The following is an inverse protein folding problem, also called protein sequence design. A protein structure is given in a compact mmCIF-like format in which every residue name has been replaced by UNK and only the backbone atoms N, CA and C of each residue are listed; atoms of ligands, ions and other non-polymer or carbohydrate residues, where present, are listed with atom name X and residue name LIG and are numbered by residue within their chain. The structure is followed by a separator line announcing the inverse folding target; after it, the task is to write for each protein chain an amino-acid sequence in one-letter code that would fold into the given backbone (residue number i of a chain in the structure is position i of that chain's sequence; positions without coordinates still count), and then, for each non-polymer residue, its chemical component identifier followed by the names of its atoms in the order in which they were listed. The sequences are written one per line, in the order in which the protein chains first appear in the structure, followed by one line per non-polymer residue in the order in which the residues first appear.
data_IF_552458656186
#
_entry.id   IF_552458656186
#
_cell.length_a   1.000
_cell.length_b   1.000
_cell.length_c   1.000
_cell.angle_alpha   90.00
_cell.angle_beta   90.00
_cell.angle_gamma   90.00
#
_symmetry.space_group_name_H-M   'P 1'
#
loop_
_entity.id
_entity.type
_entity.pdbx_description
1 polymer ?
#
# COMPACT_ATOMS: atom_id res chain seq x y z
N UNK A 1 2.03 -22.45 28.03
CA UNK A 1 2.02 -21.98 26.59
C UNK A 1 1.41 -23.51 25.45
N UNK A 2 1.18 -24.00 26.47
CA UNK A 2 0.73 -25.53 25.20
C UNK A 2 -0.47 -25.75 25.32
N UNK A 3 -1.74 -25.11 25.76
CA UNK A 3 -2.89 -25.27 25.77
C UNK A 3 -3.76 -24.27 25.07
N UNK A 4 -3.68 -23.06 24.22
CA UNK A 4 -4.48 -22.48 23.68
C UNK A 4 -3.69 -23.11 22.19
N UNK A 5 -3.00 -23.73 21.98
CA UNK A 5 -2.51 -24.15 20.70
C UNK A 5 -3.66 -25.89 20.36
N UNK A 6 -3.77 -26.45 21.44
CA UNK A 6 -4.51 -27.56 21.50
C UNK A 6 -6.16 -27.31 21.41
N UNK A 7 -6.53 -26.25 21.82
CA UNK A 7 -7.86 -25.61 21.63
C UNK A 7 -8.17 -25.08 20.43
N UNK A 8 -7.01 -24.38 19.36
CA UNK A 8 -7.04 -24.26 18.20
C UNK A 8 -7.26 -25.83 17.62
N UNK A 9 -6.44 -26.42 17.86
CA UNK A 9 -6.36 -27.83 17.08
C UNK A 9 -7.77 -28.77 17.09
N UNK A 10 -8.55 -28.44 18.06
CA UNK A 10 -9.61 -29.02 18.24
C UNK A 10 -11.42 -28.93 17.98
N UNK A 11 -10.80 -27.43 17.67
CA UNK A 11 -12.35 -26.71 17.14
C UNK A 11 -12.25 -26.25 15.61
N UNK A 12 -11.17 -27.15 14.89
CA UNK A 12 -11.50 -26.81 12.88
C UNK A 12 -11.85 -28.33 12.77
N UNK A 13 -13.23 -28.16 11.99
CA UNK A 13 -14.37 -29.28 11.73
C UNK A 13 -13.39 -29.96 10.32
N UNK A 14 -12.44 -31.24 10.42
CA UNK A 14 -11.56 -31.41 9.51
C UNK A 14 -10.35 -31.66 9.99
N UNK A 15 -9.69 -33.04 10.04
CA UNK A 15 -8.43 -33.38 10.72
C UNK A 15 -7.49 -32.51 10.07
N UNK A 16 -6.50 -32.90 10.17
CA UNK A 16 -4.74 -32.76 10.30
C UNK A 16 -4.52 -32.30 8.23
N UNK A 17 -5.38 -32.46 7.61
CA UNK A 17 -5.54 -32.56 5.99
C UNK A 17 -5.88 -31.50 5.45
N UNK A 18 -6.50 -30.77 6.27
CA UNK A 18 -7.35 -29.63 6.16
C UNK A 18 -6.09 -28.51 5.33
N UNK A 19 -6.97 -28.15 4.31
CA UNK A 19 -6.17 -26.94 2.94
C UNK A 19 -5.49 -25.72 3.97
N UNK A 20 -5.95 -25.53 4.69
CA UNK A 20 -5.55 -24.39 5.77
C UNK A 20 -4.55 -24.86 6.53
N UNK A 21 -4.46 -25.68 6.95
CA UNK A 21 -3.50 -26.36 8.00
C UNK A 21 -2.07 -26.44 7.27
N UNK A 22 -2.20 -26.97 6.03
CA UNK A 22 -1.28 -27.14 5.08
C UNK A 22 -0.54 -25.67 4.38
N UNK A 23 -1.50 -24.79 4.09
CA UNK A 23 -1.18 -23.84 4.36
C UNK A 23 0.34 -23.07 5.58
N UNK A 24 -0.02 -23.51 6.44
CA UNK A 24 0.40 -22.43 7.63
C UNK A 24 1.66 -23.34 8.27
N UNK A 25 1.76 -24.80 7.55
CA UNK A 25 2.92 -25.42 7.76
C UNK A 25 4.38 -24.35 7.78
N UNK A 26 4.03 -23.43 6.68
CA UNK A 26 5.98 -22.72 6.20
C UNK A 26 5.54 -21.81 7.91
N UNK A 27 5.31 -21.15 8.02
CA UNK A 27 4.81 -20.46 9.16
C UNK A 27 5.61 -20.65 10.35
N UNK A 28 5.11 -22.43 10.39
CA UNK A 28 6.34 -22.82 11.91
C UNK A 28 7.72 -23.13 11.75
N UNK A 29 8.09 -23.02 10.31
CA UNK A 29 9.52 -22.85 9.97
C UNK A 29 10.03 -21.66 10.09
N UNK A 30 9.18 -20.65 8.97
CA UNK A 30 9.78 -19.24 8.75
C UNK A 30 9.37 -18.54 10.28
N UNK A 31 8.79 -19.03 11.69
CA UNK A 31 8.96 -18.17 12.50
C UNK A 31 9.79 -18.06 13.60
N UNK A 32 10.04 -19.89 14.11
CA UNK A 32 10.98 -19.85 14.62
C UNK A 32 12.48 -19.10 14.10
N UNK A 33 12.80 -19.71 12.60
CA UNK A 33 14.25 -19.15 12.02
C UNK A 33 14.44 -17.47 11.90
N UNK A 34 13.11 -16.56 12.25
CA UNK A 34 13.11 -15.20 12.06
C UNK A 34 13.46 -14.68 13.65
N UNK A 35 12.48 -15.49 15.05
CA UNK A 35 13.39 -14.97 16.02
C UNK A 35 14.86 -15.43 16.68
N UNK A 36 15.25 -16.53 15.45
CA UNK A 36 16.55 -17.21 15.59
C UNK A 36 17.48 -15.77 15.34
N UNK A 37 17.11 -15.50 14.19
CA UNK A 37 17.97 -14.76 13.49
C UNK A 37 17.68 -13.38 14.06
N UNK A 38 16.91 -12.93 14.87
CA UNK A 38 16.60 -11.29 15.70
C UNK A 38 17.56 -11.81 16.79
N UNK A 39 18.07 -13.11 17.54
CA UNK A 39 18.51 -13.26 18.56
C UNK A 39 20.36 -13.24 17.89
N UNK A 40 20.81 -13.91 16.59
CA UNK A 40 22.08 -14.16 16.40
C UNK A 40 22.96 -12.42 15.91
N UNK A 41 23.62 -11.79 15.31
CA UNK A 41 24.36 -11.28 14.57
C UNK A 41 24.72 -11.05 13.65
N UNK A 42 25.21 -10.30 12.69
CA UNK A 42 26.14 -10.13 11.66
C UNK A 42 25.78 -11.59 10.13
N UNK A 43 26.80 -12.25 9.62
CA UNK A 43 26.35 -12.61 8.51
C UNK A 43 25.29 -13.81 9.08
N UNK A 44 24.98 -14.52 10.44
CA UNK A 44 24.38 -16.03 10.70
C UNK A 44 22.78 -15.52 10.64
N UNK A 45 22.39 -14.42 11.28
CA UNK A 45 21.11 -13.45 11.21
C UNK A 45 20.54 -13.01 9.56
N UNK A 46 21.19 -12.80 9.09
CA UNK A 46 20.95 -12.73 7.39
C UNK A 46 20.98 -13.96 6.56
N UNK A 47 21.67 -14.85 7.40
CA UNK A 47 21.19 -16.44 6.53
C UNK A 47 20.06 -16.98 7.08
N UNK A 48 19.74 -16.93 8.15
CA UNK A 48 18.95 -17.39 8.97
C UNK A 48 17.70 -16.71 8.61
N UNK A 49 17.49 -14.92 8.16
CA UNK A 49 16.15 -14.61 7.39
C UNK A 49 16.48 -15.00 6.04
N UNK A 50 17.62 -15.40 5.25
CA UNK A 50 17.29 -15.78 4.53
C UNK A 50 16.65 -17.24 3.81
N UNK A 51 16.92 -18.09 4.66
CA UNK A 51 16.39 -19.39 4.92
C UNK A 51 14.89 -18.93 4.95
N UNK A 52 14.35 -18.37 6.22
CA UNK A 52 13.56 -18.07 6.77
C UNK A 52 12.28 -17.68 5.57
N UNK A 53 12.25 -16.29 4.66
CA UNK A 53 12.09 -15.86 3.12
C UNK A 53 11.74 -16.88 2.23
N UNK A 54 12.92 -17.82 2.16
CA UNK A 54 12.63 -18.63 1.16
C UNK A 54 11.87 -20.31 1.06
N UNK A 55 11.80 -20.53 2.76
CA UNK A 55 10.74 -21.49 2.98
C UNK A 55 9.46 -20.80 2.74
N UNK A 56 9.18 -19.41 3.37
CA UNK A 56 8.05 -18.55 2.94
C UNK A 56 7.73 -18.54 1.50
N UNK A 57 8.36 -18.42 0.55
CA UNK A 57 8.19 -18.29 -0.78
C UNK A 57 8.05 -19.65 -1.46
N UNK A 58 8.89 -20.62 -1.09
CA UNK A 58 8.83 -22.20 -1.32
C UNK A 58 7.59 -22.66 -1.16
N UNK A 59 6.89 -22.38 0.38
CA UNK A 59 5.50 -22.70 1.14
C UNK A 59 4.42 -22.19 0.40
N UNK A 60 4.46 -20.52 0.20
CA UNK A 60 3.75 -20.22 -0.40
C UNK A 60 3.24 -21.06 -2.05
N UNK A 61 4.70 -20.96 -2.74
CA UNK A 61 4.61 -21.94 -3.99
C UNK A 61 4.22 -23.12 -4.35
N UNK A 62 4.04 -24.00 -2.89
CA UNK A 62 3.59 -25.37 -2.94
C UNK A 62 2.06 -25.52 -2.88
N UNK A 63 1.61 -24.30 -1.90
CA UNK A 63 0.51 -24.13 -1.68
C UNK A 63 -0.71 -23.61 -2.80
N UNK A 64 -0.19 -23.73 -4.11
CA UNK A 64 -0.58 -22.68 -5.23
C UNK A 64 -2.52 -23.17 -5.14
N UNK A 65 -2.76 -24.86 -5.44
CA UNK A 65 -3.56 -25.20 -5.80
C UNK A 65 -4.68 -25.34 -4.55
N UNK A 66 -3.96 -25.51 -3.49
CA UNK A 66 -4.62 -25.47 -1.94
C UNK A 66 -5.67 -23.97 -2.32
N UNK A 67 -4.60 -22.51 -2.15
CA UNK A 67 -5.11 -21.42 -2.39
C UNK A 67 -5.82 -20.44 -3.83
N UNK A 68 -6.04 -21.55 -4.41
CA UNK A 68 -7.45 -21.19 -5.69
C UNK A 68 -8.66 -21.47 -5.40
N UNK A 69 -8.66 -22.74 -4.20
CA UNK A 69 -10.09 -23.17 -3.73
C UNK A 69 -10.58 -21.71 -2.77
N UNK A 70 -10.07 -21.53 -2.25
CA UNK A 70 -10.20 -20.36 -1.32
C UNK A 70 -10.70 -18.70 -2.41
N UNK A 71 -12.08 -19.03 -2.27
CA UNK A 71 -12.76 -17.98 -2.79
C UNK A 71 -13.03 -16.51 -1.98
N UNK A 72 -11.62 -15.65 -1.80
CA UNK A 72 -11.76 -14.70 -0.93
C UNK A 72 -12.51 -13.75 -2.09
N UNK A 73 -12.80 -12.52 -1.71
CA UNK A 73 -13.71 -11.51 -2.27
C UNK A 73 -12.47 -10.33 -2.45
N UNK A 74 -12.28 -10.37 -3.96
CA UNK A 74 -11.28 -9.60 -4.13
C UNK A 74 -11.04 -7.98 -3.92
N UNK A 75 -12.29 -7.41 -3.28
CA UNK A 75 -12.49 -5.89 -3.17
C UNK A 75 -11.45 -5.55 -2.06
N UNK A 76 -11.45 -6.40 -0.66
CA UNK A 76 -10.93 -6.15 0.55
C UNK A 76 -9.54 -6.18 0.06
N UNK A 77 -8.83 -6.92 -0.67
CA UNK A 77 -7.23 -6.82 -0.68
C UNK A 77 -6.21 -5.31 -1.45
N UNK A 78 -7.25 -4.80 -1.83
CA UNK A 78 -6.77 -3.43 -2.64
C UNK A 78 -6.67 -2.30 -1.14
N UNK A 79 -7.72 -2.44 0.06
CA UNK A 79 -7.63 -1.52 1.18
C UNK A 79 -6.43 -1.79 1.93
N UNK A 80 -6.41 -3.31 2.16
CA UNK A 80 -5.22 -3.84 3.07
C UNK A 80 -3.86 -3.68 2.72
N UNK A 81 -3.59 -3.82 1.17
CA UNK A 81 -2.29 -3.65 0.45
C UNK A 81 -1.80 -2.48 0.25
N UNK A 82 -3.03 -1.44 0.27
CA UNK A 82 -2.33 0.15 0.64
C UNK A 82 -1.95 0.41 1.88
N UNK A 83 -2.43 -0.20 2.72
CA UNK A 83 -2.46 0.18 3.82
C UNK A 83 -1.00 -0.49 4.37
N UNK A 84 -0.96 -1.52 3.77
CA UNK A 84 0.83 -2.07 3.78
C UNK A 84 1.86 -1.07 3.16
N UNK A 85 1.11 -0.32 2.15
CA UNK A 85 2.19 0.53 1.33
C UNK A 85 2.10 1.88 1.92
N UNK A 86 1.45 2.11 2.97
CA UNK A 86 1.66 3.10 3.53
C UNK A 86 2.52 2.95 4.80
N UNK A 87 2.47 1.95 5.26
CA UNK A 87 3.21 1.72 6.86
C UNK A 87 4.39 1.63 6.10
N UNK A 88 4.89 0.84 5.18
CA UNK A 88 6.54 1.12 4.19
C UNK A 88 7.14 2.09 4.24
N UNK A 89 5.94 3.26 3.53
CA UNK A 89 6.44 4.58 3.14
C UNK A 89 6.42 5.20 4.67
N UNK A 90 5.97 5.21 5.62
CA UNK A 90 5.67 5.78 6.74
C UNK A 90 6.97 5.13 7.55
N UNK A 91 7.71 4.34 7.59
CA UNK A 91 8.76 3.62 7.92
C UNK A 91 10.13 4.57 7.31
N UNK A 92 9.69 4.66 6.21
CA UNK A 92 11.01 5.18 5.18
C UNK A 92 11.49 6.18 5.61
N UNK A 93 10.03 7.60 5.92
CA UNK A 93 10.42 8.48 6.26
C UNK A 93 10.90 8.64 7.90
N UNK A 94 10.48 8.01 8.83
CA UNK A 94 10.91 7.55 10.58
C UNK A 94 12.62 7.71 10.18
N UNK A 95 12.89 6.63 9.51
CA UNK A 95 14.51 6.47 8.91
C UNK A 95 15.00 7.62 8.51
N UNK A 96 14.95 8.17 7.68
CA UNK A 96 15.27 9.58 7.49
C UNK A 96 15.16 10.76 8.56
N UNK A 97 14.12 10.74 8.94
CA UNK A 97 14.12 11.55 10.42
C UNK A 97 14.56 11.06 11.57
N UNK A 98 15.03 9.77 11.37
CA UNK A 98 16.28 9.62 12.59
C UNK A 98 17.52 10.06 12.16
N UNK A 99 18.20 10.15 10.90
CA UNK A 99 19.56 11.00 10.65
C UNK A 99 19.01 12.31 11.71
N UNK A 100 18.01 13.18 10.98
CA UNK A 100 18.13 14.60 11.85
C UNK A 100 17.85 14.45 12.86
N UNK A 101 17.71 13.78 13.62
CA UNK A 101 17.67 13.52 15.22
C UNK A 101 19.33 13.06 15.64
N UNK A 102 19.80 12.20 14.88
CA UNK A 102 21.05 11.83 15.55
C UNK A 102 22.59 12.41 15.40
N UNK A 103 21.99 13.46 13.76
CA UNK A 103 23.04 13.88 13.52
C UNK A 103 22.81 15.52 13.16
N UNK A 104 24.27 16.74 13.11
CA UNK A 104 24.14 18.35 13.65
C UNK A 104 23.65 18.64 11.81
N UNK A 105 22.13 19.31 11.60
CA UNK A 105 21.51 19.67 10.68
C UNK A 105 22.33 21.23 9.88
N UNK A 106 23.49 20.12 8.49
CA UNK A 106 24.13 21.34 7.88
C UNK A 106 23.24 21.36 6.96
N UNK A 107 23.19 22.47 6.16
CA UNK A 107 22.13 22.92 5.06
C UNK A 107 22.23 22.00 3.80
N UNK A 108 23.40 20.86 3.99
CA UNK A 108 23.21 20.32 2.84
C UNK A 108 22.43 19.07 3.56
N UNK A 109 22.70 18.60 4.51
CA UNK A 109 21.52 17.51 5.42
C UNK A 109 20.39 17.70 5.11
N UNK A 110 20.07 18.77 5.06
CA UNK A 110 18.60 19.47 5.28
C UNK A 110 18.46 19.65 3.84
N UNK A 111 18.50 19.38 2.91
CA UNK A 111 18.55 19.45 1.69
C UNK A 111 18.22 18.01 1.24
N UNK A 112 19.23 17.35 1.75
CA UNK A 112 18.92 15.95 1.53
C UNK A 112 17.94 15.11 2.21
N UNK A 113 17.32 15.69 3.06
CA UNK A 113 15.94 15.39 3.78
C UNK A 113 14.46 15.71 3.39
N UNK A 114 14.60 16.94 2.70
CA UNK A 114 13.64 17.67 2.28
C UNK A 114 13.52 16.79 0.54
N UNK A 115 14.84 16.24 0.14
CA UNK A 115 14.77 15.71 -1.25
C UNK A 115 14.06 14.06 -1.31
N UNK A 116 14.71 13.43 0.17
CA UNK A 116 14.24 12.15 0.19
C UNK A 116 12.77 11.90 0.76
N UNK A 117 12.32 13.35 1.34
CA UNK A 117 11.13 12.88 1.69
C UNK A 117 9.82 13.66 0.40
N UNK A 118 10.30 14.17 -0.65
CA UNK A 118 9.91 14.75 -1.90
C UNK A 118 9.96 13.27 -3.18
N UNK A 119 11.29 12.42 -2.78
CA UNK A 119 11.20 11.07 -3.12
C UNK A 119 10.26 10.12 -2.68
N UNK A 120 9.80 9.99 -1.39
CA UNK A 120 8.73 9.29 -0.80
C UNK A 120 7.23 9.99 -1.29
N UNK A 121 7.08 11.06 -1.35
CA UNK A 121 6.01 11.84 -1.83
C UNK A 121 5.51 10.97 -3.11
N UNK A 122 6.87 11.64 -3.89
CA UNK A 122 6.67 10.80 -5.69
C UNK A 122 6.63 9.29 -5.81
N UNK A 123 7.24 8.84 -4.82
CA UNK A 123 6.54 7.06 -4.85
C UNK A 123 4.92 6.91 -4.59
N UNK A 124 4.75 7.83 -3.16
CA UNK A 124 3.42 7.43 -2.97
C UNK A 124 2.32 8.01 -4.28
N UNK A 125 2.70 8.77 -4.51
CA UNK A 125 1.92 9.39 -5.72
C UNK A 125 1.97 8.67 -6.97
N UNK A 126 3.18 8.13 -7.43
CA UNK A 126 3.18 7.03 -8.19
C UNK A 126 2.68 5.75 -7.85
N UNK A 127 2.21 5.31 -7.18
CA UNK A 127 1.67 3.89 -6.48
C UNK A 127 0.24 4.49 -6.62
N UNK A 128 -0.50 5.36 -5.46
CA UNK A 128 -1.76 5.64 -5.51
C UNK A 128 -2.91 6.11 -6.71
N UNK A 129 -2.25 6.89 -7.38
CA UNK A 129 -2.65 7.72 -8.59
C UNK A 129 -3.01 6.69 -9.87
N UNK A 130 -1.48 5.71 -9.70
CA UNK A 130 -1.59 5.39 -11.45
C UNK A 130 -1.54 3.80 -10.81
N UNK A 131 -1.21 3.29 -9.56
CA UNK A 131 -1.52 1.97 -9.31
C UNK A 131 -2.96 1.60 -9.29
N UNK A 132 -3.02 2.29 -8.20
CA UNK A 132 -4.71 1.89 -8.05
C UNK A 132 -5.76 1.97 -8.82
N UNK A 133 -5.70 2.49 -9.63
CA UNK A 133 -6.05 2.26 -11.09
C UNK A 133 -6.44 0.88 -12.17
N UNK A 134 -5.00 0.81 -11.97
CA UNK A 134 -4.12 -0.26 -12.51
C UNK A 134 -5.14 -1.71 -12.22
N UNK A 135 -5.00 -1.78 -10.95
CA UNK A 135 -5.21 -2.67 -9.86
C UNK A 135 -6.55 -2.87 -9.82
N UNK A 136 -7.94 -2.15 -9.80
CA UNK A 136 -8.76 -1.86 -9.96
C UNK A 136 -9.53 -3.05 -11.60
N UNK A 137 -8.70 -2.50 -12.88
CA UNK A 137 -8.74 -3.21 -13.84
C UNK A 137 -8.50 -4.19 -13.81
N UNK A 138 -7.27 -4.70 -12.99
CA UNK A 138 -6.40 -6.00 -12.79
C UNK A 138 -7.42 -6.92 -12.09
N UNK A 139 -8.65 -6.34 -10.74
CA UNK A 139 -8.70 -7.18 -10.11
C UNK A 139 -10.59 -7.40 -11.19
N UNK A 140 -11.18 -6.40 -11.80
CA UNK A 140 -12.19 -7.06 -12.54
C UNK A 140 -12.29 -7.96 -14.28
N UNK A 141 -10.71 -7.50 -14.43
CA UNK A 141 -10.22 -8.78 -15.31
C UNK A 141 -10.46 -10.27 -14.83
N UNK A 142 -9.64 -10.58 -13.45
CA UNK A 142 -9.17 -11.43 -12.61
C UNK A 142 -10.22 -11.92 -12.08
N UNK A 143 -11.20 -11.80 -12.00
CA UNK A 143 -12.54 -12.16 -11.66
C UNK A 143 -12.68 -13.54 -12.31
N UNK A 144 -12.28 -13.94 -13.46
CA UNK A 144 -11.66 -14.99 -14.54
C UNK A 144 -10.58 -15.83 -14.45
N UNK A 145 -9.36 -15.38 -13.43
CA UNK A 145 -7.77 -15.78 -13.81
C UNK A 145 -7.33 -15.31 -12.67
N UNK A 146 -7.14 -16.60 -11.45
CA UNK A 146 -6.41 -16.48 -10.14
C UNK A 146 -5.58 -16.41 -10.22
N UNK A 147 -4.48 -16.14 -11.47
CA UNK A 147 -3.29 -16.45 -11.65
C UNK A 147 -2.36 -15.02 -11.66
N UNK A 148 -3.32 -14.21 -12.29
CA UNK A 148 -3.05 -12.56 -12.85
C UNK A 148 -3.42 -11.84 -11.15
N UNK A 149 -4.87 -12.56 -10.25
CA UNK A 149 -4.93 -11.85 -8.96
C UNK A 149 -3.26 -12.27 -8.07
N UNK A 150 -3.36 -13.23 -8.22
CA UNK A 150 -2.05 -13.47 -7.13
C UNK A 150 -0.57 -12.74 -7.66
N UNK A 151 -0.39 -12.87 -9.13
CA UNK A 151 0.90 -12.36 -9.09
C UNK A 151 0.84 -10.77 -9.32
N UNK A 152 -0.10 -9.92 -9.20
CA UNK A 152 -0.31 -8.68 -9.33
C UNK A 152 -0.54 -8.41 -8.02
N UNK A 153 -1.20 -8.87 -7.11
CA UNK A 153 -1.82 -8.20 -6.33
C UNK A 153 -1.03 -8.95 -4.86
N UNK A 154 -0.18 -9.77 -4.64
CA UNK A 154 0.44 -10.11 -3.74
C UNK A 154 2.21 -10.24 -4.24
N UNK A 155 2.71 -10.73 -5.16
CA UNK A 155 3.54 -10.46 -5.35
C UNK A 155 3.86 -9.37 -5.57
N UNK A 156 3.12 -8.39 -6.55
CA UNK A 156 3.14 -7.23 -6.99
C UNK A 156 3.67 -6.19 -5.75
N UNK A 157 2.73 -6.47 -4.88
CA UNK A 157 3.14 -5.76 -3.55
C UNK A 157 4.24 -6.06 -2.68
N UNK A 158 4.10 -7.40 -2.43
CA UNK A 158 5.55 -7.81 -1.92
C UNK A 158 6.79 -6.94 -2.50
N UNK A 159 7.30 -7.25 -4.32
CA UNK A 159 7.96 -6.77 -4.52
C UNK A 159 8.05 -5.00 -4.48
N UNK A 160 6.63 -3.99 -4.69
CA UNK A 160 6.89 -2.86 -4.34
C UNK A 160 7.43 -2.26 -2.76
N UNK A 161 6.90 -2.92 -1.35
CA UNK A 161 7.31 -2.78 -0.32
C UNK A 161 8.56 -3.27 -0.23
N UNK A 162 9.32 -4.07 -0.66
CA UNK A 162 10.93 -4.85 -0.55
C UNK A 162 11.59 -3.53 -1.43
N UNK A 163 10.89 -2.66 -2.77
CA UNK A 163 11.75 -2.02 -3.37
C UNK A 163 11.77 -0.55 -2.60
N UNK A 164 10.50 -0.14 -1.49
CA UNK A 164 10.59 1.21 -1.19
C UNK A 164 11.40 0.65 0.10
N UNK A 165 11.40 -0.20 0.81
CA UNK A 165 12.42 -0.53 2.26
C UNK A 165 13.60 -0.60 1.48
N UNK A 166 13.91 -0.64 0.19
CA UNK A 166 15.59 -0.88 -0.48
C UNK A 166 16.04 0.48 -0.94
N UNK A 167 14.74 1.51 -1.14
CA UNK A 167 15.43 2.62 -1.33
C UNK A 167 15.40 3.44 0.18
N UNK A 168 14.63 3.58 1.14
CA UNK A 168 14.99 3.92 2.24
C UNK A 168 16.17 3.83 3.08
N UNK A 169 16.72 2.56 2.71
CA UNK A 169 18.04 2.33 2.97
C UNK A 169 18.46 2.91 2.53
N UNK A 170 18.89 3.20 1.54
CA UNK A 170 19.68 3.83 0.52
C UNK A 170 19.52 5.47 0.61
N UNK A 171 18.30 5.90 1.19
CA UNK A 171 18.48 7.14 1.76
C UNK A 171 18.89 7.41 3.30
N UNK A 172 18.59 6.91 3.85
CA UNK A 172 19.45 6.90 5.38
C UNK A 172 20.69 7.15 5.09
N UNK A 173 21.48 6.16 4.07
CA UNK A 173 23.53 6.38 4.11
C UNK A 173 23.52 7.77 3.33
N UNK A 174 22.42 8.11 2.34
CA UNK A 174 22.95 9.63 1.53
C UNK A 174 22.60 10.87 2.64
N UNK A 175 21.41 10.75 3.43
CA UNK A 175 21.13 11.90 4.23
C UNK A 175 22.11 11.88 5.39
N UNK A 176 23.26 10.65 5.78
CA UNK A 176 24.08 10.60 6.47
C UNK A 176 25.23 11.31 5.93
N UNK A 177 25.97 11.17 4.73
CA UNK A 177 27.14 12.00 4.34
C UNK A 177 26.38 12.43 2.64
N UNK A 178 25.85 13.38 2.54
CA UNK A 178 25.31 14.15 1.56
C UNK A 178 26.14 14.83 0.91
N UNK A 179 27.42 15.03 0.73
CA UNK A 179 28.36 15.98 -0.30
C UNK A 179 29.52 14.64 -0.40
N UNK A 180 29.44 13.51 0.14
CA UNK A 180 30.38 12.39 -0.10
C UNK A 180 30.14 11.29 -1.43
N UNK A 181 30.91 11.14 -2.05
CA UNK A 181 30.11 10.31 -3.32
C UNK A 181 29.39 9.37 -2.40
N UNK A 182 28.49 8.47 -3.01
CA UNK A 182 27.52 7.30 -2.44
C UNK A 182 29.06 6.14 -2.41
N UNK A 183 28.75 5.42 -1.59
CA UNK A 183 29.32 4.44 -1.43
C UNK A 183 28.84 2.91 -2.64
N UNK A 184 29.28 2.44 -3.09
CA UNK A 184 28.74 1.38 -4.29
C UNK A 184 27.58 0.58 -3.81
N UNK A 185 27.56 0.32 -2.42
CA UNK A 185 26.38 -0.68 -1.50
C UNK A 185 25.24 0.65 -1.69
N UNK A 186 25.69 1.86 -1.08
CA UNK A 186 24.54 2.58 -1.01
C UNK A 186 23.56 2.80 -2.71
N UNK A 187 24.24 3.48 -3.52
CA UNK A 187 24.11 3.82 -4.91
C UNK A 187 23.36 2.44 -5.51
N UNK A 188 23.43 0.83 -4.99
CA UNK A 188 23.18 -0.34 -5.56
C UNK A 188 21.62 -0.18 -4.64
N UNK A 189 21.13 -0.12 -3.47
CA UNK A 189 20.20 -0.16 -2.87
C UNK A 189 19.16 1.01 -3.41
N UNK A 190 20.15 1.99 -3.63
CA UNK A 190 19.18 3.25 -3.41
C UNK A 190 18.39 3.45 -5.24
N UNK A 191 19.65 2.97 -6.37
CA UNK A 191 19.17 2.98 -7.58
C UNK A 191 18.25 1.80 -7.88
N UNK A 192 18.95 0.61 -7.47
CA UNK A 192 18.24 -0.63 -7.80
C UNK A 192 16.72 -0.70 -7.06
N UNK A 193 16.18 0.27 -5.97
CA UNK A 193 15.30 -0.08 -5.53
C UNK A 193 14.19 0.63 -6.15
N UNK A 194 14.84 1.94 -6.60
CA UNK A 194 13.87 2.63 -7.99
C UNK A 194 13.77 2.07 -8.81
N UNK A 195 14.96 1.00 -9.92
CA UNK A 195 14.82 0.71 -10.93
C UNK A 195 13.53 -0.55 -10.66
N UNK A 196 13.84 -1.21 -9.45
CA UNK A 196 12.66 -2.73 -9.06
C UNK A 196 11.17 -1.99 -8.60
N UNK A 197 11.12 -1.14 -8.24
CA UNK A 197 9.82 -0.07 -7.91
C UNK A 197 9.18 0.20 -9.33
N UNK A 198 10.13 0.71 -10.20
CA UNK A 198 9.26 1.33 -11.44
C UNK A 198 9.57 -0.28 -12.47
N UNK A 199 10.10 -1.14 -12.51
CA UNK A 199 10.32 -2.46 -12.95
C UNK A 199 8.45 -3.42 -12.88
N UNK A 200 8.45 -2.98 -11.29
CA UNK A 200 7.03 -4.15 -10.46
C UNK A 200 5.94 -3.25 -11.59
N UNK A 201 6.15 -2.11 -11.88
CA UNK A 201 5.24 -1.47 -12.55
C UNK A 201 4.90 -1.48 -13.74
N UNK A 202 5.89 -1.78 -14.46
CA UNK A 202 6.31 -1.96 -15.67
C UNK A 202 5.13 -3.41 -15.76
N UNK A 203 6.07 -4.64 -15.40
CA UNK A 203 5.45 -5.84 -15.21
C UNK A 203 3.89 -5.89 -14.95
N UNK A 204 3.82 -5.30 -14.44
CA UNK A 204 2.23 -5.32 -13.78
C UNK A 204 1.36 -4.67 -15.11
N UNK A 205 1.63 -3.88 -15.24
CA UNK A 205 1.17 -3.17 -16.14
C UNK A 205 0.94 -4.27 -17.83
N UNK A 206 1.96 -4.43 -18.13
CA UNK A 206 2.38 -5.19 -19.24
C UNK A 206 1.04 -6.82 -19.14
N UNK A 207 1.43 -7.25 -17.78
CA UNK A 207 0.76 -8.60 -17.48
C UNK A 207 -0.75 -8.25 -17.15
N UNK A 208 -1.46 -6.97 -17.38
CA UNK A 208 -2.98 -6.41 -17.01
C UNK A 208 -3.44 -6.55 -18.62
N UNK A 209 -2.31 -5.19 -19.02
CA UNK A 209 -3.19 -5.09 -20.54
C UNK A 209 -2.58 -5.51 -22.00
N UNK A 210 -1.34 -6.48 -21.38
CA UNK A 210 -0.55 -7.03 -22.90
C UNK A 210 0.01 -6.10 -23.52
N UNK A 211 0.33 -4.53 -22.78
CA UNK A 211 1.13 -3.78 -23.59
C UNK A 211 2.21 -3.13 -22.63
N UNK A 212 3.41 -2.64 -23.62
CA UNK A 212 4.46 -2.68 -22.69
C UNK A 212 4.67 -1.09 -22.26
N UNK A 213 4.51 -0.60 -20.91
CA UNK A 213 4.59 0.43 -20.31
C UNK A 213 6.03 0.71 -20.59
N UNK A 214 6.14 1.31 -22.06
CA UNK A 214 7.06 2.14 -22.50
C UNK A 214 8.36 2.60 -21.31
N UNK A 215 7.44 4.15 -21.22
CA UNK A 215 8.08 5.05 -19.73
C UNK A 215 8.31 4.67 -18.95
N UNK A 216 8.29 3.49 -18.30
CA UNK A 216 8.48 3.09 -17.20
C UNK A 216 9.67 1.90 -17.44
N UNK A 217 9.41 1.46 -18.36
CA UNK A 217 10.56 0.46 -18.94
C UNK A 217 11.54 1.30 -19.13
N UNK A 218 11.27 2.51 -19.60
CA UNK A 218 12.58 3.31 -20.09
C UNK A 218 13.05 4.07 -18.59
N UNK A 219 12.48 4.37 -17.83
CA UNK A 219 12.63 4.50 -16.55
C UNK A 219 13.32 3.57 -15.75
N UNK A 220 13.44 2.71 -15.83
CA UNK A 220 13.79 1.30 -14.75
C UNK A 220 14.63 1.00 -15.60
N UNK A 221 14.95 1.31 -17.07
CA UNK A 221 16.26 0.77 -17.20
C UNK A 221 17.24 2.34 -17.23
N UNK A 222 16.68 3.06 -16.72
CA UNK A 222 17.63 4.43 -16.51
C UNK A 222 18.33 5.02 -15.27
N UNK A 223 17.32 4.48 -14.28
CA UNK A 223 17.82 3.49 -13.00
C UNK A 223 18.81 2.55 -13.10
N UNK A 224 18.42 1.62 -13.92
CA UNK A 224 19.89 0.65 -13.64
C UNK A 224 21.41 1.24 -14.83
N UNK A 225 21.06 1.76 -16.08
CA UNK A 225 21.92 2.49 -16.54
C UNK A 225 23.22 3.40 -15.67
N UNK A 226 21.92 4.18 -14.68
CA UNK A 226 22.41 5.28 -13.43
C UNK A 226 23.54 4.52 -12.86
N UNK A 227 22.73 3.34 -11.94
CA UNK A 227 23.72 2.62 -11.27
C UNK A 227 24.95 1.91 -11.71
N UNK A 228 25.16 1.55 -12.74
CA UNK A 228 26.61 1.11 -13.51
C UNK A 228 27.17 2.07 -14.07
N UNK A 229 26.84 3.04 -14.25
CA UNK A 229 27.67 4.38 -14.23
C UNK A 229 27.85 5.19 -13.06
N UNK A 230 27.87 4.79 -12.12
CA UNK A 230 27.74 5.10 -10.98
C UNK A 230 29.36 4.89 -9.95
N UNK A 231 29.76 4.03 -10.51
CA UNK A 231 31.04 3.63 -10.12
C UNK A 231 32.36 4.57 -10.97
N UNK A 232 31.84 5.27 -12.22
CA UNK A 232 32.60 5.82 -13.32
C UNK A 232 32.34 7.05 -13.16
N UNK A 233 31.53 7.69 -12.12
CA UNK A 233 31.17 9.13 -11.57
C UNK A 233 31.56 9.13 -10.40
N UNK A 234 33.15 9.33 -9.51
CA UNK A 234 33.16 9.08 -8.19
C UNK A 234 33.63 10.42 -7.62
N UNK A 235 33.36 11.48 -8.27
CA UNK A 235 33.23 12.96 -7.68
C UNK A 235 32.11 13.61 -7.37
N UNK A 236 30.90 12.75 -7.89
CA UNK A 236 29.79 13.57 -7.62
C UNK A 236 29.02 13.08 -6.74
N UNK A 237 28.71 13.84 -5.71
CA UNK A 237 28.09 14.09 -4.06
C UNK A 237 26.65 13.26 -4.21
N UNK A 238 26.56 12.43 -2.94
CA UNK A 238 25.23 11.59 -2.88
C UNK A 238 24.48 12.61 -3.07
N UNK A 239 24.16 14.08 -2.70
CA UNK A 239 23.26 14.89 -2.84
C UNK A 239 22.60 15.04 -4.51
N UNK A 240 23.41 14.60 -5.36
CA UNK A 240 23.39 15.14 -6.68
C UNK A 240 22.61 13.35 -7.22
N UNK A 241 23.03 12.48 -6.82
CA UNK A 241 23.00 10.98 -7.11
C UNK A 241 20.91 11.08 -6.70
N UNK A 242 20.72 11.44 -5.45
CA UNK A 242 19.46 11.08 -4.62
C UNK A 242 18.60 12.62 -5.95
N UNK A 243 19.22 13.78 -6.05
CA UNK A 243 18.19 14.91 -7.30
C UNK A 243 17.59 14.03 -8.23
N UNK A 244 19.04 13.16 -8.90
CA UNK A 244 18.94 12.53 -10.13
C UNK A 244 17.71 11.68 -10.17
N UNK A 245 17.79 10.50 -9.07
CA UNK A 245 16.38 9.93 -8.79
C UNK A 245 14.94 10.40 -8.72
N UNK A 246 15.37 11.47 -7.92
CA UNK A 246 13.81 11.93 -7.62
C UNK A 246 13.47 12.98 -9.01
N UNK A 247 14.31 13.23 -9.75
CA UNK A 247 13.89 13.91 -11.10
C UNK A 247 13.46 12.59 -11.99
N UNK A 248 14.21 11.84 -11.96
CA UNK A 248 13.60 10.62 -13.12
C UNK A 248 12.17 10.08 -12.57
N UNK A 249 11.81 10.22 -11.08
CA UNK A 249 10.76 9.48 -10.54
C UNK A 249 9.39 10.38 -10.63
N UNK A 250 9.93 11.34 -10.54
CA UNK A 250 8.80 12.51 -10.40
C UNK A 250 8.55 12.87 -11.74
N UNK A 251 9.69 13.04 -12.89
CA UNK A 251 9.16 13.05 -14.14
C UNK A 251 9.10 12.47 -14.76
N UNK A 252 8.80 11.23 -14.41
CA UNK A 252 7.84 10.15 -15.30
C UNK A 252 6.55 10.04 -14.42
N UNK A 253 6.33 10.66 -13.12
CA UNK A 253 4.78 10.27 -12.58
C UNK A 253 4.07 11.57 -13.08
N UNK A 254 4.96 12.78 -13.19
CA UNK A 254 3.84 14.28 -13.78
C UNK A 254 3.86 14.03 -15.35
N UNK A 255 4.98 13.15 -16.57
CA UNK A 255 4.43 12.82 -17.57
C UNK A 255 3.19 11.92 -17.54
N UNK A 256 2.65 10.99 -17.24
CA UNK A 256 1.61 10.20 -17.15
C UNK A 256 0.75 10.36 -16.57
N UNK A 257 0.68 11.92 -15.68
CA UNK A 257 0.02 12.75 -15.28
C UNK A 257 -0.49 13.17 -16.19
N UNK A 258 -0.01 14.11 -17.04
CA UNK A 258 -0.19 15.25 -17.91
C UNK A 258 -1.31 14.41 -19.20
N UNK A 259 -0.63 13.07 -19.49
CA UNK A 259 -1.21 12.68 -20.80
C UNK A 259 -2.64 11.97 -19.99
N UNK A 260 -2.69 11.29 -19.02
CA UNK A 260 -3.84 10.92 -18.35
C UNK A 260 -4.88 12.52 -18.64
N UNK A 261 -4.47 13.16 -18.42
CA UNK A 261 -5.32 14.39 -18.20
C UNK A 261 -5.68 15.06 -19.14
N UNK A 262 -5.15 14.77 -20.42
CA UNK A 262 -4.62 15.17 -22.28
C UNK A 262 -5.91 14.31 -22.68
N UNK A 263 -5.88 12.83 -22.39
CA UNK A 263 -6.85 11.47 -23.01
C UNK A 263 -7.92 11.11 -22.20
N UNK A 264 -8.47 11.50 -21.30
CA UNK A 264 -9.65 10.95 -20.57
C UNK A 264 -10.17 9.86 -21.76
N UNK A 265 -9.84 8.52 -21.25
CA UNK A 265 -10.58 7.50 -21.63
C UNK A 265 -12.03 7.51 -21.90
N UNK A 266 -12.33 7.33 -23.21
CA UNK A 266 -14.09 7.52 -23.89
C UNK A 266 -14.32 6.42 -22.84
N UNK A 267 -14.10 5.55 -21.85
CA UNK A 267 -15.03 5.24 -21.14
C UNK A 267 -15.64 5.99 -19.76
N UNK A 268 -15.24 6.77 -19.32
CA UNK A 268 -16.00 7.32 -18.68
C UNK A 268 -17.51 8.02 -19.61
N UNK A 269 -17.23 8.60 -20.49
CA UNK A 269 -18.51 8.87 -21.54
C UNK A 269 -19.20 7.38 -21.63
N UNK A 270 -18.73 6.11 -22.24
CA UNK A 270 -19.51 5.27 -22.14
C UNK A 270 -19.98 4.30 -20.96
N UNK A 271 -19.60 4.69 -19.90
CA UNK A 271 -20.30 4.63 -18.76
C UNK A 271 -21.45 5.27 -18.93
N UNK A 272 -21.33 6.53 -18.54
CA UNK A 272 -22.09 7.51 -18.48
C UNK A 272 -23.54 6.87 -19.51
N UNK A 273 -23.11 6.60 -20.70
CA UNK A 273 -24.13 6.10 -21.96
C UNK A 273 -24.78 4.89 -21.66
N UNK A 274 -24.07 3.92 -20.39
CA UNK A 274 -24.40 2.53 -20.49
C UNK A 274 -25.17 2.83 -19.01
N UNK A 275 -25.21 3.67 -18.38
CA UNK A 275 -25.78 3.96 -16.78
C UNK A 275 -27.16 4.70 -17.28
N UNK A 276 -27.03 5.42 -18.56
CA UNK A 276 -28.22 6.46 -19.04
C UNK A 276 -28.88 5.55 -20.05
N UNK A 277 -28.58 4.63 -20.58
CA UNK A 277 -29.14 3.55 -21.21
C UNK A 277 -29.77 2.50 -20.25
N UNK A 278 -29.56 2.03 -19.06
CA UNK A 278 -30.18 0.81 -18.45
C UNK A 278 -31.41 1.69 -17.80
N UNK A 279 -31.02 3.82 -17.42
CA UNK A 279 -32.30 4.28 -16.87
C UNK A 279 -33.15 4.24 -17.80
N UNK A 280 -32.97 4.57 -19.28
CA UNK A 280 -33.75 4.82 -20.18
C UNK A 280 -34.54 3.19 -20.34
N UNK A 281 -33.77 1.91 -19.97
CA UNK A 281 -34.82 0.88 -20.33
C UNK A 281 -35.42 0.42 -18.95
N UNK A 282 -35.51 0.89 -17.76
CA UNK A 282 -36.37 1.27 -16.69
C UNK A 282 -37.81 1.92 -17.11
N UNK A 283 -36.73 2.95 -17.86
CA UNK A 283 -38.51 4.19 -18.51
C UNK A 283 -39.36 3.16 -19.28
N UNK A 284 -39.29 2.18 -19.81
CA UNK A 284 -39.86 1.62 -20.91
C UNK A 284 -40.57 0.28 -20.64
N UNK A 285 -40.53 -0.44 -19.17
CA UNK A 285 -41.55 -1.64 -18.84
C UNK A 285 -42.68 -1.54 -18.75
N UNK A 286 -43.35 -2.50 -18.11
CA UNK A 286 -44.79 -2.57 -17.93
C UNK A 286 -45.01 -1.57 -16.61
N UNK A 287 -44.40 -1.39 -15.69
CA UNK A 287 -44.18 -1.12 -14.83
C UNK A 287 -44.50 0.56 -14.79
N UNK A 288 -44.86 1.42 -15.48
CA UNK A 288 -45.64 2.60 -15.56
C UNK A 288 -47.03 3.04 -14.34
N UNK A 289 -45.69 3.24 -13.10
CA UNK A 289 -46.69 3.34 -11.89
C UNK A 289 -46.61 3.24 -10.24
N UNK A 290 -45.36 3.34 -10.43
CA UNK A 290 -44.44 3.34 -9.00
C UNK A 290 -43.60 4.32 -8.84
N UNK A 291 -44.14 5.37 -8.09
CA UNK A 291 -43.33 6.93 -7.55
C UNK A 291 -42.36 6.28 -6.78
N UNK A 292 -41.05 6.83 -7.23
CA UNK A 292 -39.72 6.10 -7.04
C UNK A 292 -39.40 7.43 -5.71
N UNK A 293 -39.86 7.62 -5.29
CA UNK A 293 -39.55 8.71 -3.69
C UNK A 293 -40.40 8.12 -2.61
N UNK A 294 -40.17 6.64 -2.42
CA UNK A 294 -40.65 6.24 -0.71
C UNK A 294 -39.68 5.11 -0.97
N UNK A 295 -38.72 4.50 -1.35
CA UNK A 295 -37.65 3.51 -0.84
C UNK A 295 -36.24 3.25 -0.41
N UNK A 296 -36.44 4.76 0.72
CA UNK A 296 -35.15 4.82 1.61
C UNK A 296 -35.33 4.85 3.23
N UNK A 297 -36.94 4.43 3.57
CA UNK A 297 -37.33 4.88 4.56
C UNK A 297 -38.04 3.42 5.69
N UNK A 298 -37.76 2.52 5.24
CA UNK A 298 -38.03 1.16 5.47
C UNK A 298 -37.12 -0.28 5.75
N UNK A 299 -35.81 -0.21 6.27
CA UNK A 299 -34.56 -0.71 6.79
C UNK A 299 -34.02 -0.47 8.14
N UNK A 300 -34.75 0.15 9.53
CA UNK A 300 -34.41 0.62 10.37
C UNK A 300 -34.50 -0.33 11.22
N UNK A 301 -34.80 -1.51 11.53
CA UNK A 301 -35.31 -2.72 12.71
C UNK A 301 -33.77 -3.74 12.26
N UNK A 302 -32.47 -3.31 12.81
CA UNK A 302 -31.87 -4.43 13.10
C UNK A 302 -30.57 -4.10 13.72
N UNK A 303 -30.07 -4.65 15.10
CA UNK A 303 -28.91 -4.17 15.89
C UNK A 303 -27.47 -4.15 15.63
N UNK A 304 -26.59 -3.51 15.37
CA UNK A 304 -25.02 -3.83 15.32
C UNK A 304 -24.08 -3.16 14.29
N UNK A 305 -23.53 -2.12 14.50
CA UNK A 305 -22.26 -1.78 14.03
C UNK A 305 -22.17 -1.43 12.43
N UNK A 306 -22.36 -0.18 12.31
CA UNK A 306 -21.22 0.26 11.12
C UNK A 306 -21.05 1.45 11.10
N UNK A 307 -20.42 2.71 11.26
CA UNK A 307 -20.74 3.95 11.16
C UNK A 307 -20.10 4.20 9.51
N UNK A 308 -20.48 4.41 8.67
CA UNK A 308 -20.45 4.87 7.62
C UNK A 308 -19.95 6.78 7.34
N UNK A 309 -18.34 6.52 6.84
CA UNK A 309 -17.86 7.79 7.00
C UNK A 309 -18.96 8.74 5.84
N UNK A 310 -19.75 10.35 6.44
CA UNK A 310 -20.24 10.73 5.88
C UNK A 310 -19.63 12.42 5.47
N UNK A 311 -19.27 12.98 4.55
CA UNK A 311 -18.40 13.89 4.91
C UNK A 311 -19.28 15.73 5.22
N UNK A 312 -20.33 15.42 5.87
CA UNK A 312 -21.33 16.36 5.80
C UNK A 312 -21.48 16.28 7.28
N UNK A 313 -21.03 16.61 8.17
CA UNK A 313 -21.62 16.53 9.45
C UNK A 313 -20.90 17.78 10.65
N UNK A 314 -19.63 18.14 9.67
CA UNK A 314 -19.23 19.23 10.95
C UNK A 314 -19.89 20.72 11.02
N UNK A 315 -21.08 20.94 10.03
CA UNK A 315 -21.51 21.99 10.42
C UNK A 315 -23.00 21.99 11.02
N UNK A 316 -23.54 21.00 11.53
CA UNK A 316 -24.60 20.50 12.32
C UNK A 316 -23.76 20.30 13.80
N UNK A 317 -22.89 20.12 14.21
CA UNK A 317 -22.21 19.88 15.59
C UNK A 317 -22.03 20.95 15.78
N UNK A 318 -21.85 22.01 15.74
CA UNK A 318 -21.17 23.04 16.34
C UNK A 318 -22.67 23.82 16.61
N UNK A 319 -23.57 23.54 15.65
CA UNK A 319 -25.08 24.31 16.31
C UNK A 319 -25.85 23.46 17.44
N UNK A 320 -25.64 22.71 17.25
CA UNK A 320 -26.53 21.68 18.45
C UNK A 320 -25.87 21.94 19.69
N UNK A 321 -24.39 21.97 19.93
CA UNK A 321 -23.53 22.05 21.35
C UNK A 321 -23.51 23.70 21.56
N UNK A 322 -24.02 24.97 21.27
CA UNK A 322 -24.56 26.19 21.42
C UNK A 322 -25.78 26.26 21.56
N UNK A 323 -26.82 25.26 21.23
CA UNK A 323 -28.34 25.28 21.84
C UNK A 323 -28.03 24.39 22.87
N UNK A 324 -27.48 23.70 23.37
CA UNK A 324 -27.53 22.65 24.27
C UNK A 324 -26.93 23.45 26.01
N UNK A 325 -26.15 24.26 25.99
CA UNK A 325 -25.64 25.31 26.80
C UNK A 325 -26.64 26.36 27.63
N UNK A 326 -27.23 26.67 26.98
CA UNK A 326 -28.54 27.61 27.67
C UNK A 326 -29.44 27.38 28.95
N UNK A 327 -29.61 26.25 28.98
CA UNK A 327 -30.60 25.14 30.02
C UNK A 327 -29.52 24.58 31.56
N UNK A 328 -29.61 25.74 32.22
CA UNK A 328 -29.17 25.42 33.48
C UNK A 328 -29.95 25.03 34.58
N UNK A 329 -29.93 24.12 35.48
CA UNK A 329 -31.27 24.03 36.53
C UNK A 329 -30.44 24.63 37.33
N UNK A 330 -31.67 25.13 38.48
CA UNK A 330 -31.16 26.09 39.62
C UNK A 330 -30.98 24.81 40.92
N UNK A 331 -30.38 25.30 41.90
CA UNK A 331 -30.23 24.12 43.01
C UNK A 331 -30.74 25.24 44.29
N UNK A 332 -32.21 24.41 44.60
CA UNK A 332 -32.41 24.69 46.05
C UNK A 332 -33.49 23.28 46.16
N UNK A 333 -32.85 22.43 47.30
CA UNK A 333 -33.08 22.18 48.44
C UNK A 333 -32.66 21.11 48.90
N UNK A 334 -31.93 21.18 50.46
CA UNK A 334 -31.71 19.93 50.87
C UNK A 334 -30.94 21.40 51.99
N UNK A 335 -31.20 21.87 53.09
CA UNK A 335 -30.93 21.84 53.90
C UNK A 335 -31.89 22.51 55.50
N UNK A 336 -31.91 21.79 56.32
CA UNK A 336 -32.49 22.51 57.92
C UNK A 336 -33.89 21.41 58.17
N UNK A 337 -33.62 20.09 58.77
CA UNK A 337 -34.02 20.04 59.91
C UNK A 337 -33.38 19.34 60.96
N UNK A 338 -32.88 20.45 61.99
CA UNK A 338 -32.31 19.68 63.82
C UNK A 338 -33.42 19.66 64.31
N UNK A 339 -32.77 19.02 65.41
CA UNK A 339 -32.61 19.50 66.72
C UNK A 339 -31.56 19.25 66.98
#
# INVERSE_FOLDING_TARGET
MRVPLAALALCTPGGWSSPVFRTYRTGLVAGPLQLAGGLFNGTTRIVLWSIAVLADVVGASLSRQTLDEIRVRPLHYTHRYGLLIILVLGESVIQVGMVAVNEPLTPARLAAICLSYSLVCALWWAYFIYGVRTFRQAVNRSAKQADIRRSVMVYGHLLFSFAIITIAVGLSEVVTEPLDPPQTSEGTVLFGGAALFLGTFACTHCRIHRQIARRRVGASVLCLVLLVLLPLAPVAPALAALATLFAVVAGVSVLEGIILHRHPLIGERATGSEIRDDLGYLDKGPWCGIDAIRLTQRHSSCPGDLAVWQPESWSRISTERMAAQTTSPRPSDYDQEAP
#
